data_IF_910176868840
#
_entry.id   IF_910176868840
#
_cell.length_a   1.000
_cell.length_b   1.000
_cell.length_c   1.000
_cell.angle_alpha   90.00
_cell.angle_beta   90.00
_cell.angle_gamma   90.00
#
_symmetry.space_group_name_H-M   'P 1'
#
loop_
_entity.id
_entity.type
_entity.pdbx_description
1 polymer ?
#
# COMPACT_ATOMS: atom_id res chain seq x y z
N UNK A 1 -21.53 -9.90 26.96
CA UNK A 1 -21.56 -8.56 26.38
C UNK A 1 -19.81 -7.96 26.10
N UNK A 2 -19.24 -7.23 26.77
CA UNK A 2 -17.97 -6.97 26.23
C UNK A 2 -17.56 -7.76 25.54
N UNK A 3 -17.37 -9.08 25.99
CA UNK A 3 -16.11 -10.14 25.44
C UNK A 3 -16.64 -10.28 23.74
N UNK A 4 -18.12 -10.18 23.44
CA UNK A 4 -18.06 -10.12 22.20
C UNK A 4 -18.15 -8.69 21.16
N UNK A 5 -17.59 -8.21 22.19
CA UNK A 5 -16.62 -6.74 21.28
C UNK A 5 -15.22 -7.18 21.29
N UNK A 6 -14.81 -7.46 22.76
CA UNK A 6 -13.53 -7.60 22.40
C UNK A 6 -12.94 -8.66 21.55
N UNK A 7 -13.56 -9.84 21.54
CA UNK A 7 -13.04 -10.75 20.41
C UNK A 7 -13.39 -10.41 18.95
N UNK A 8 -14.29 -9.79 18.72
CA UNK A 8 -14.47 -9.17 17.13
C UNK A 8 -13.10 -8.49 16.98
N UNK A 9 -12.76 -7.39 17.84
CA UNK A 9 -11.69 -6.31 17.81
C UNK A 9 -10.41 -7.41 17.35
N UNK A 10 -10.41 -8.84 18.20
CA UNK A 10 -8.69 -9.38 18.05
C UNK A 10 -8.65 -10.14 17.25
N UNK A 11 -10.24 -10.50 16.57
CA UNK A 11 -10.01 -11.68 15.30
C UNK A 11 -9.95 -10.75 14.22
N UNK A 12 -10.05 -9.93 14.08
CA UNK A 12 -10.23 -8.98 12.54
C UNK A 12 -8.62 -8.18 12.69
N UNK A 13 -8.22 -7.98 13.19
CA UNK A 13 -6.91 -6.71 13.09
C UNK A 13 -6.39 -6.39 11.92
N UNK A 14 -6.53 -6.76 10.50
CA UNK A 14 -6.40 -6.58 9.81
C UNK A 14 -7.80 -6.09 9.02
N UNK A 15 -8.75 -6.20 9.38
CA UNK A 15 -9.87 -5.56 8.63
C UNK A 15 -10.02 -4.21 9.80
N UNK A 16 -9.72 -4.09 11.15
CA UNK A 16 -9.72 -2.82 11.72
C UNK A 16 -8.57 -2.03 11.04
N UNK A 17 -7.42 -2.62 10.42
CA UNK A 17 -6.17 -1.82 9.56
C UNK A 17 -7.08 -1.07 8.59
N UNK A 18 -7.32 -2.19 8.09
CA UNK A 18 -7.83 -1.54 6.45
C UNK A 18 -9.06 -0.57 6.58
N UNK A 19 -9.81 -0.59 7.63
CA UNK A 19 -11.29 0.18 7.94
C UNK A 19 -9.85 1.61 8.49
N UNK A 20 -8.91 1.91 9.15
CA UNK A 20 -8.24 3.03 9.84
C UNK A 20 -7.52 3.78 8.49
N UNK A 21 -6.80 2.57 7.49
CA UNK A 21 -6.15 2.91 6.42
C UNK A 21 -7.15 3.62 5.21
N UNK A 22 -8.52 2.74 4.61
CA UNK A 22 -9.34 3.79 3.81
C UNK A 22 -9.23 5.42 4.78
N UNK A 23 -10.26 5.25 6.01
CA UNK A 23 -10.17 6.37 6.38
C UNK A 23 -9.11 7.57 6.41
N UNK A 24 -8.55 7.13 6.92
CA UNK A 24 -6.85 8.31 6.29
C UNK A 24 -6.92 8.80 4.87
N UNK A 25 -7.32 7.46 4.08
CA UNK A 25 -7.04 7.72 2.43
C UNK A 25 -8.32 8.81 2.42
N UNK A 26 -9.48 8.92 2.84
CA UNK A 26 -10.60 9.87 2.70
C UNK A 26 -10.39 10.80 2.88
N UNK A 27 -10.08 10.89 4.19
CA UNK A 27 -9.42 12.19 4.61
C UNK A 27 -8.33 13.03 4.34
N UNK A 28 -7.55 12.72 4.33
CA UNK A 28 -6.00 13.50 2.97
C UNK A 28 -6.63 13.66 1.81
N UNK A 29 -7.23 12.79 1.34
CA UNK A 29 -7.94 13.30 -0.19
C UNK A 29 -8.97 14.52 -0.02
N UNK A 30 -10.41 14.42 1.09
CA UNK A 30 -11.00 15.28 1.00
C UNK A 30 -12.10 14.69 0.19
N UNK A 31 -12.09 13.37 -0.40
CA UNK A 31 -13.36 12.62 -0.45
C UNK A 31 -14.43 11.86 0.35
N UNK A 32 -15.32 11.37 0.00
CA UNK A 32 -16.62 10.29 0.76
C UNK A 32 -15.64 8.98 0.98
N UNK A 33 -15.80 8.74 2.44
CA UNK A 33 -15.02 8.07 2.83
C UNK A 33 -15.71 6.27 2.12
N UNK A 34 -17.04 6.57 1.10
CA UNK A 34 -17.72 5.57 0.85
C UNK A 34 -17.45 5.41 -0.80
N UNK A 35 -16.47 5.99 -1.00
CA UNK A 35 -15.69 6.23 -2.34
C UNK A 35 -14.17 5.27 -2.59
N UNK A 36 -13.84 5.19 -1.45
CA UNK A 36 -12.35 4.65 -0.78
C UNK A 36 -13.09 3.34 -0.63
N UNK A 37 -12.18 2.10 -1.87
CA UNK A 37 -12.44 0.90 -1.33
C UNK A 37 -11.02 0.70 -2.02
N UNK A 38 -10.83 -0.91 -1.34
CA UNK A 38 -9.21 -1.62 -0.79
C UNK A 38 -8.45 -1.53 -2.72
N UNK A 39 -9.46 -1.75 -3.09
CA UNK A 39 -8.87 -1.78 -4.68
C UNK A 39 -8.78 -1.09 -5.39
N UNK A 40 -8.69 0.54 -4.81
CA UNK A 40 -8.95 1.58 -5.43
C UNK A 40 -7.69 2.10 -5.92
N UNK A 41 -7.19 2.31 -7.08
CA UNK A 41 -5.91 2.93 -6.93
C UNK A 41 -5.44 4.74 -6.83
N UNK A 42 -4.48 4.85 -6.14
CA UNK A 42 -5.24 6.01 -4.82
C UNK A 42 -4.75 7.09 -6.31
N UNK A 43 -4.07 7.24 -7.20
CA UNK A 43 -3.79 8.41 -8.42
C UNK A 43 -4.69 7.57 -9.30
N UNK A 44 -5.35 6.33 -9.79
CA UNK A 44 -6.17 6.65 -11.12
C UNK A 44 -7.28 7.21 -10.94
N UNK A 45 -7.98 6.16 -9.27
CA UNK A 45 -9.19 6.18 -9.26
C UNK A 45 -9.83 6.94 -8.05
N UNK A 46 -8.70 7.50 -7.50
CA UNK A 46 -9.20 8.63 -6.35
C UNK A 46 -8.64 9.93 -6.08
N UNK A 47 -7.74 10.14 -7.91
CA UNK A 47 -7.09 11.02 -7.92
C UNK A 47 -6.10 11.90 -7.32
N UNK A 48 -5.56 10.89 -6.39
CA UNK A 48 -4.16 11.69 -5.73
C UNK A 48 -2.95 11.62 -6.15
N UNK A 49 -2.36 13.23 -5.43
CA UNK A 49 -1.18 13.20 -6.45
C UNK A 49 0.06 13.04 -5.73
N UNK A 50 1.26 13.61 -5.65
CA UNK A 50 2.23 13.36 -5.42
C UNK A 50 2.29 13.80 -3.63
N UNK A 51 1.79 15.03 -3.55
CA UNK A 51 2.03 15.74 -2.09
C UNK A 51 0.87 14.79 -1.38
N UNK A 52 -0.26 14.43 -1.84
CA UNK A 52 -1.46 13.58 -1.10
C UNK A 52 -1.18 11.98 -0.81
N UNK A 53 0.15 11.38 -1.21
CA UNK A 53 0.61 10.41 -1.14
C UNK A 53 1.73 10.32 0.31
N UNK A 54 2.22 11.50 -0.09
CA UNK A 54 3.27 11.60 1.11
C UNK A 54 2.35 12.30 2.57
N UNK A 55 0.82 13.12 2.55
CA UNK A 55 0.36 13.19 3.18
C UNK A 55 -0.02 11.59 3.86
N UNK A 56 -0.42 11.11 3.03
CA UNK A 56 -1.16 9.85 3.73
C UNK A 56 -0.06 8.69 4.02
N UNK A 57 1.17 8.46 3.78
CA UNK A 57 2.20 7.95 4.58
C UNK A 57 2.54 8.62 5.69
N UNK A 58 2.51 10.09 5.94
CA UNK A 58 2.81 10.58 7.04
C UNK A 58 1.37 9.99 8.33
N UNK A 59 0.06 10.58 7.87
CA UNK A 59 -0.85 10.21 8.39
C UNK A 59 -0.70 8.79 9.20
N UNK A 60 -0.47 7.30 7.90
CA UNK A 60 -0.28 6.34 8.63
C UNK A 60 0.75 6.37 9.57
N UNK A 61 1.65 7.19 9.37
CA UNK A 61 3.05 6.90 10.25
C UNK A 61 2.02 7.03 11.79
N UNK A 62 1.70 8.72 11.75
CA UNK A 62 1.25 8.33 13.01
C UNK A 62 0.02 7.86 13.87
N UNK A 63 -0.46 7.75 12.67
CA UNK A 63 -2.05 6.31 13.75
C UNK A 63 -1.82 5.21 13.80
N UNK A 64 -0.52 4.57 13.65
CA UNK A 64 -0.10 3.38 13.93
C UNK A 64 1.09 3.36 14.50
N UNK A 65 2.23 4.62 14.76
CA UNK A 65 2.92 4.42 15.66
C UNK A 65 4.39 3.71 14.47
N UNK A 66 4.18 3.76 13.47
CA UNK A 66 5.44 3.12 12.11
C UNK A 66 6.15 4.06 11.97
N UNK A 67 6.99 3.53 10.86
CA UNK A 67 7.86 4.59 9.85
C UNK A 67 7.55 3.70 8.57
N UNK A 68 7.52 4.57 7.80
CA UNK A 68 7.03 4.48 5.96
C UNK A 68 8.33 4.80 5.48
N UNK A 69 9.10 4.61 5.28
CA UNK A 69 10.40 5.10 4.59
C UNK A 69 10.14 4.71 2.63
N UNK A 70 10.94 5.73 2.52
CA UNK A 70 10.62 5.13 0.54
C UNK A 70 11.19 4.69 0.23
N UNK A 71 12.31 3.94 0.59
CA UNK A 71 13.48 2.54 0.97
C UNK A 71 12.84 1.31 0.99
N UNK A 72 12.03 1.53 2.14
CA UNK A 72 11.11 0.66 2.70
C UNK A 72 9.95 0.01 1.49
N UNK A 73 9.11 1.37 0.85
CA UNK A 73 7.98 1.13 -0.26
C UNK A 73 8.86 0.52 -1.32
N UNK A 74 10.13 0.68 -1.72
CA UNK A 74 10.66 0.02 -2.75
C UNK A 74 11.30 -1.37 -2.65
N UNK A 75 11.66 -1.04 -1.15
CA UNK A 75 11.78 -3.03 -1.25
C UNK A 75 10.62 -3.69 -0.85
N UNK A 76 9.73 -3.16 -0.69
CA UNK A 76 8.42 -3.65 -0.62
C UNK A 76 7.75 -4.25 -2.32
N UNK A 77 8.20 -3.39 -3.08
CA UNK A 77 8.23 -3.71 -4.16
C UNK A 77 9.31 -4.62 -5.02
N UNK A 78 10.33 -4.74 -4.58
CA UNK A 78 11.23 -5.70 -5.01
C UNK A 78 11.25 -6.74 -4.42
N UNK A 79 10.75 -7.44 -3.21
CA UNK A 79 10.90 -8.31 -2.86
C UNK A 79 12.46 -8.10 -2.32
N UNK A 80 13.14 -9.74 -2.72
CA UNK A 80 14.62 -10.03 -2.43
C UNK A 80 15.30 -9.43 -3.74
N UNK A 81 14.95 -8.97 -4.74
CA UNK A 81 15.34 -8.59 -5.75
C UNK A 81 16.27 -7.37 -5.39
N UNK A 82 17.41 -7.12 -6.06
CA UNK A 82 18.34 -6.23 -6.26
C UNK A 82 17.85 -5.56 -7.41
N UNK A 83 18.35 -4.13 -6.89
CA UNK A 83 17.62 -2.68 -8.33
C UNK A 83 17.86 -3.37 -9.36
N UNK A 84 19.01 -4.18 -9.53
CA UNK A 84 19.42 -4.20 -10.92
C UNK A 84 18.79 -5.34 -11.51
N UNK A 85 18.68 -6.74 -10.78
CA UNK A 85 17.60 -7.90 -11.00
C UNK A 85 16.33 -7.09 -11.16
N UNK A 86 15.95 -6.02 -10.41
CA UNK A 86 14.41 -5.80 -10.49
C UNK A 86 14.10 -4.91 -11.70
N UNK A 87 15.20 -3.94 -12.11
CA UNK A 87 14.90 -2.82 -13.13
C UNK A 87 16.32 -2.25 -13.92
N UNK A 88 16.29 -3.64 -14.55
CA UNK A 88 18.10 -3.90 -15.43
C UNK A 88 17.76 -2.51 -16.81
N UNK A 89 18.45 -1.32 -16.77
CA UNK A 89 18.00 -0.60 -17.44
C UNK A 89 17.13 0.32 -17.60
N UNK A 90 16.67 0.45 -16.36
CA UNK A 90 15.44 1.56 -15.89
C UNK A 90 13.92 1.04 -16.14
N UNK A 91 13.63 -0.53 -16.62
CA UNK A 91 12.42 -0.89 -16.71
C UNK A 91 12.71 -2.45 -16.21
N UNK A 92 11.14 -2.04 -15.72
CA UNK A 92 11.14 -3.64 -14.37
C UNK A 92 11.41 -4.75 -15.14
N UNK A 93 12.38 -5.65 -14.70
CA UNK A 93 12.20 -6.86 -15.37
C UNK A 93 11.00 -7.81 -15.11
N UNK A 94 11.09 -9.19 -16.09
CA UNK A 94 9.90 -9.76 -16.42
C UNK A 94 9.83 -10.37 -14.90
N UNK A 95 10.62 -10.66 -13.84
CA UNK A 95 10.70 -11.51 -12.67
C UNK A 95 10.03 -10.03 -11.94
N UNK A 96 10.30 -8.76 -11.81
CA UNK A 96 10.00 -7.87 -11.36
C UNK A 96 8.56 -7.41 -11.66
N UNK A 97 7.90 -7.66 -12.79
CA UNK A 97 6.73 -7.63 -13.27
C UNK A 97 5.90 -8.63 -12.43
N UNK A 98 6.29 -9.93 -12.30
CA UNK A 98 5.87 -10.76 -11.90
C UNK A 98 5.54 -10.45 -9.95
N UNK A 99 6.58 -10.03 -9.61
CA UNK A 99 6.45 -9.92 -8.14
C UNK A 99 5.76 -8.73 -7.86
N UNK A 100 5.49 -7.76 -9.02
CA UNK A 100 4.55 -6.54 -8.72
C UNK A 100 3.22 -7.14 -8.18
N UNK A 101 2.56 -8.66 -9.76
CA UNK A 101 1.30 -8.64 -9.97
C UNK A 101 0.84 -9.47 -8.71
N UNK A 102 1.86 -9.80 -8.04
CA UNK A 102 1.57 -10.75 -6.57
C UNK A 102 1.35 -9.68 -5.73
N UNK A 103 2.02 -9.09 -5.33
CA UNK A 103 2.07 -7.79 -4.44
C UNK A 103 0.73 -6.93 -4.71
N UNK A 104 0.22 -6.48 -6.46
CA UNK A 104 -0.70 -5.69 -6.25
C UNK A 104 -1.76 -6.53 -7.01
N UNK A 105 -2.20 -7.35 -7.06
CA UNK A 105 -3.27 -8.09 -8.11
C UNK A 105 -4.44 -7.72 -8.77
N UNK A 106 -5.04 -6.28 -8.18
CA UNK A 106 -6.05 -5.44 -8.26
C UNK A 106 -5.58 -4.67 -9.61
N UNK A 107 -4.27 -4.26 -9.62
CA UNK A 107 -3.15 -3.25 -10.44
C UNK A 107 -2.68 -3.94 -11.42
N UNK A 108 -2.70 -5.76 -12.17
CA UNK A 108 -2.14 -6.50 -12.57
C UNK A 108 -2.45 -5.99 -13.91
N UNK A 109 -3.25 -5.61 -14.79
CA UNK A 109 -3.67 -5.17 -15.91
C UNK A 109 -2.38 -3.50 -16.54
N UNK A 110 -2.59 -2.79 -15.44
CA UNK A 110 -0.96 -1.81 -15.09
C UNK A 110 0.01 -2.41 -15.21
N UNK A 111 0.55 -3.78 -14.39
CA UNK A 111 1.93 -3.99 -14.79
C UNK A 111 2.27 -4.48 -15.85
N UNK A 112 2.91 -3.99 -17.11
CA UNK A 112 2.94 -4.57 -18.24
C UNK A 112 4.88 -4.02 -18.34
N UNK A 113 5.05 -4.63 -19.54
CA UNK A 113 6.49 -4.33 -20.36
C UNK A 113 6.70 -2.86 -20.15
N UNK A 114 7.67 -2.87 -20.06
CA UNK A 114 8.36 -0.97 -20.16
C UNK A 114 8.04 -0.69 -19.06
N UNK A 115 7.22 -1.00 -17.81
CA UNK A 115 7.08 -0.75 -16.57
C UNK A 115 8.30 0.11 -16.09
N UNK A 116 8.46 1.53 -15.59
CA UNK A 116 9.41 1.93 -14.86
C UNK A 116 9.51 2.13 -13.44
N UNK A 117 10.21 1.39 -12.57
CA UNK A 117 10.14 2.06 -11.18
C UNK A 117 9.39 3.59 -10.33
N UNK A 118 9.56 4.94 -11.36
CA UNK A 118 8.97 5.78 -11.19
C UNK A 118 6.86 5.68 -10.87
N UNK A 119 7.17 4.73 -11.60
CA UNK A 119 5.35 4.57 -11.95
C UNK A 119 5.27 3.70 -11.01
N UNK A 120 5.55 2.81 -10.69
CA UNK A 120 4.74 2.25 -9.56
C UNK A 120 4.34 2.62 -8.24
N UNK A 121 4.86 3.59 -8.14
CA UNK A 121 3.52 4.71 -6.93
C UNK A 121 2.34 4.58 -7.97
N UNK A 122 2.40 5.24 -8.96
CA UNK A 122 0.94 5.46 -9.43
C UNK A 122 -0.05 4.13 -9.22
N UNK A 123 0.81 2.66 -9.05
CA UNK A 123 -0.32 1.73 -9.18
C UNK A 123 -0.80 1.23 -7.78
N UNK A 124 0.30 2.17 -6.72
CA UNK A 124 -0.25 1.70 -5.30
C UNK A 124 -2.00 1.75 -4.90
N UNK A 125 -2.41 0.92 -4.24
CA UNK A 125 -3.83 1.30 -3.96
C UNK A 125 -4.27 1.33 -2.80
N UNK A 126 -5.13 1.24 -2.13
CA UNK A 126 -5.61 1.15 -0.37
C UNK A 126 -4.72 -0.05 0.31
N UNK A 127 -5.28 -1.12 -0.69
CA UNK A 127 -4.97 -2.33 -0.12
C UNK A 127 -3.38 -2.35 0.07
N UNK A 128 -2.37 -1.85 -0.89
CA UNK A 128 -1.24 -1.80 -0.63
C UNK A 128 -0.67 -1.21 0.25
N UNK A 129 -1.20 -0.19 0.94
CA UNK A 129 -1.33 0.07 2.25
C UNK A 129 -1.64 -0.13 3.07
N UNK A 130 -2.76 -1.06 3.26
CA UNK A 130 -2.83 -2.01 4.56
C UNK A 130 -2.20 -3.19 4.63
N UNK A 131 -1.25 -3.66 3.63
CA UNK A 131 -0.33 -4.62 3.39
C UNK A 131 0.67 -4.41 4.52
N UNK A 132 1.16 -2.95 3.55
CA UNK A 132 2.66 -2.12 4.21
C UNK A 132 2.18 -2.11 5.92
N UNK A 133 1.20 -1.44 6.01
CA UNK A 133 0.91 -1.69 7.65
C UNK A 133 1.26 -2.85 8.64
N UNK A 134 0.04 -3.58 8.19
CA UNK A 134 0.32 -5.12 8.76
C UNK A 134 1.84 -5.57 8.54
N UNK A 135 2.54 -5.46 7.91
CA UNK A 135 3.35 -5.77 7.81
C UNK A 135 4.74 -5.17 8.99
N UNK A 136 4.69 -4.34 8.78
CA UNK A 136 5.90 -3.17 10.03
C UNK A 136 4.86 -3.25 11.00
N UNK A 137 3.65 -2.83 11.37
CA UNK A 137 3.52 -3.17 12.69
C UNK A 137 4.00 -5.06 12.87
N UNK A 138 3.91 -6.12 12.24
CA UNK A 138 4.30 -7.25 12.72
C UNK A 138 5.63 -7.15 12.84
N UNK A 139 6.29 -6.79 12.11
CA UNK A 139 7.62 -6.26 13.00
C UNK A 139 7.93 -5.97 13.63
N UNK A 140 7.22 -5.19 14.20
CA UNK A 140 7.36 -4.02 15.34
C UNK A 140 7.08 -5.19 16.72
N UNK A 141 6.08 -6.00 16.24
CA UNK A 141 5.44 -6.89 17.38
C UNK A 141 6.52 -7.51 17.77
N UNK A 142 7.32 -8.38 16.74
CA UNK A 142 8.20 -9.25 17.06
C UNK A 142 10.04 -8.79 18.22
#
# INVERSE_FOLDING_TARGET
MNQATTLSSEATPAADVAARVSAIVAASLGCDPGRVQLTSSLMADLGAESLDFLDIVFELERAFGIQITRGEMERAARGDMSEEEFAPGGAVSPAGLARLRLLMPESAERIQPGLRPVQILGLFTVQTFVNLVCAKRDGQSA
#
